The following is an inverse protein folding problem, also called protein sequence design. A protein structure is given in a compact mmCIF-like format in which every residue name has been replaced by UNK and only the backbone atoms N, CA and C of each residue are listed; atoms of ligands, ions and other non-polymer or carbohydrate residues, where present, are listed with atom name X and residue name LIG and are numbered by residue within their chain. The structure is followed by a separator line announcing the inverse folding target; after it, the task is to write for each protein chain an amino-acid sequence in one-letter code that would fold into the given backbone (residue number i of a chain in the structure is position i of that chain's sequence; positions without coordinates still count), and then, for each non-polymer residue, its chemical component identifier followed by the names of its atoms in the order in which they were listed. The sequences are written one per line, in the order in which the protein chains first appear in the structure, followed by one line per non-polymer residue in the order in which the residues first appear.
data_IF_318959174285
#
_entry.id   IF_318959174285
#
_cell.length_a   1.000
_cell.length_b   1.000
_cell.length_c   1.000
_cell.angle_alpha   90.00
_cell.angle_beta   90.00
_cell.angle_gamma   90.00
#
_symmetry.space_group_name_H-M   'P 1'
#
loop_
_entity.id
_entity.type
_entity.pdbx_description
1 polymer ?
#
# COMPACT_ATOMS: atom_id res chain seq x y z
N UNK A 1 -7.50 -2.37 -13.03
CA UNK A 1 -7.30 -1.14 -14.12
C UNK A 1 -5.79 -2.01 -14.48
N UNK A 2 -4.34 -1.89 -13.67
CA UNK A 2 -3.19 -2.64 -14.16
C UNK A 2 -3.15 -3.98 -14.83
N UNK A 3 -4.40 -4.84 -14.81
CA UNK A 3 -5.19 -6.23 -15.61
C UNK A 3 -5.46 -5.85 -17.10
N UNK A 4 -5.81 -4.85 -17.19
CA UNK A 4 -6.42 -4.33 -18.75
C UNK A 4 -5.01 -3.85 -20.07
N UNK A 5 -4.93 -4.42 -20.12
CA UNK A 5 -4.17 -4.46 -21.82
C UNK A 5 -4.13 -3.62 -22.33
N UNK A 6 -3.01 -2.54 -23.17
CA UNK A 6 -3.28 -1.47 -24.07
C UNK A 6 -3.20 0.17 -23.41
N UNK A 7 -3.05 0.12 -22.29
CA UNK A 7 -2.90 1.49 -21.67
C UNK A 7 -1.64 2.27 -21.99
N UNK A 8 -1.85 3.36 -22.61
CA UNK A 8 -0.15 3.82 -23.34
C UNK A 8 0.12 4.71 -22.04
N UNK A 9 -0.60 4.89 -21.03
CA UNK A 9 0.52 5.80 -19.76
C UNK A 9 0.11 4.96 -18.39
N UNK A 10 1.68 5.07 -18.04
CA UNK A 10 1.79 4.08 -16.42
C UNK A 10 0.55 4.64 -15.44
N UNK A 11 -0.14 4.19 -14.74
CA UNK A 11 -1.50 3.96 -13.80
C UNK A 11 -0.66 3.43 -12.83
N UNK A 12 -0.14 4.39 -11.61
CA UNK A 12 0.48 4.47 -10.68
C UNK A 12 -0.39 5.32 -9.01
N UNK A 13 -0.20 4.53 -8.53
CA UNK A 13 -0.37 5.68 -7.11
C UNK A 13 -0.14 6.68 -6.09
N UNK A 14 -0.43 7.75 -6.12
CA UNK A 14 -0.37 8.87 -5.20
C UNK A 14 -1.17 9.22 -4.55
N UNK A 15 -1.06 8.54 -2.79
CA UNK A 15 -1.85 8.09 -1.68
C UNK A 15 -1.80 8.49 -0.29
N UNK A 16 -2.88 9.67 -0.23
CA UNK A 16 -2.41 9.80 1.41
C UNK A 16 -3.33 8.71 2.14
N UNK A 17 -4.42 8.74 2.60
CA UNK A 17 -4.87 7.96 3.65
C UNK A 17 -4.83 6.86 3.18
N UNK A 18 -5.34 6.31 1.67
CA UNK A 18 -4.74 4.68 1.55
C UNK A 18 -3.72 4.23 2.02
N UNK A 19 -2.98 4.52 2.18
CA UNK A 19 -1.28 4.24 2.43
C UNK A 19 -1.07 4.60 4.10
N UNK A 20 -1.03 5.84 4.58
CA UNK A 20 -1.01 6.28 5.84
C UNK A 20 -1.99 5.50 7.14
N UNK A 21 -3.40 5.63 6.43
CA UNK A 21 -4.16 5.10 7.81
C UNK A 21 -3.70 4.15 8.42
N UNK A 22 -3.82 2.93 7.75
CA UNK A 22 -3.30 1.87 8.77
C UNK A 22 -1.66 1.67 9.81
N UNK A 23 -0.88 2.41 9.64
CA UNK A 23 0.07 2.46 9.95
C UNK A 23 -0.02 3.84 11.45
N UNK A 24 -0.80 4.71 10.92
CA UNK A 24 -1.26 5.57 11.47
C UNK A 24 -2.12 4.80 12.78
N UNK A 25 -3.08 3.99 12.54
CA UNK A 25 -3.76 2.94 13.47
C UNK A 25 -2.88 2.19 14.26
N UNK A 26 -1.89 1.89 13.46
CA UNK A 26 -0.57 0.80 14.24
C UNK A 26 0.28 1.42 15.26
N UNK A 27 0.46 2.51 15.21
CA UNK A 27 1.13 3.80 15.76
C UNK A 27 0.67 3.94 16.66
N UNK A 28 -0.43 4.53 16.86
CA UNK A 28 -1.36 5.44 18.16
C UNK A 28 -0.40 6.05 19.04
N UNK A 29 0.18 7.01 18.20
CA UNK A 29 1.13 8.14 18.40
C UNK A 29 2.17 7.64 19.58
N UNK A 30 2.24 6.19 20.03
CA UNK A 30 3.61 5.90 20.85
C UNK A 30 4.42 5.60 20.27
N UNK A 31 5.80 5.80 20.62
CA UNK A 31 7.23 5.38 20.16
C UNK A 31 7.46 3.74 20.13
N UNK A 32 6.93 3.08 20.99
CA UNK A 32 7.49 1.79 21.44
C UNK A 32 6.04 0.60 19.96
N UNK A 33 5.31 1.54 19.80
CA UNK A 33 4.77 0.88 18.22
C UNK A 33 5.57 1.39 16.83
N UNK A 34 6.49 1.97 16.77
CA UNK A 34 7.30 2.78 15.49
C UNK A 34 7.35 1.83 14.58
N UNK A 35 7.97 0.47 15.29
CA UNK A 35 7.96 -0.77 14.10
C UNK A 35 6.97 -1.17 13.59
N UNK A 36 5.96 -1.50 14.40
CA UNK A 36 4.51 -1.90 14.15
C UNK A 36 3.90 -1.23 12.92
N UNK A 37 3.89 0.41 13.36
CA UNK A 37 3.90 0.81 12.38
C UNK A 37 4.13 1.08 10.55
N UNK A 38 5.78 0.89 10.69
CA UNK A 38 6.28 0.78 9.37
C UNK A 38 6.32 -0.21 8.93
N UNK A 39 6.25 -1.47 9.57
CA UNK A 39 5.56 -2.73 9.24
C UNK A 39 4.30 -2.87 8.01
N UNK A 40 3.34 -2.13 9.13
CA UNK A 40 2.08 -1.62 8.33
C UNK A 40 2.00 -0.75 7.01
N UNK A 41 2.78 0.33 7.10
CA UNK A 41 3.00 1.11 6.12
C UNK A 41 3.54 0.35 4.49
N UNK A 42 4.62 -0.72 5.06
CA UNK A 42 5.39 -1.31 4.55
C UNK A 42 4.65 -2.19 3.15
N UNK A 43 3.85 -3.30 4.23
CA UNK A 43 2.99 -3.79 3.71
C UNK A 43 2.14 -3.26 3.20
N UNK A 44 1.50 -2.59 2.95
CA UNK A 44 0.47 -1.73 2.13
C UNK A 44 0.80 -0.93 0.85
N UNK A 45 2.50 -0.55 1.52
CA UNK A 45 3.48 0.05 0.34
C UNK A 45 3.34 -1.31 -1.13
N UNK A 46 4.08 -2.40 -0.29
CA UNK A 46 4.09 -3.33 -1.20
C UNK A 46 2.90 -4.11 -2.31
N UNK A 47 2.16 -3.72 -1.40
CA UNK A 47 1.01 -4.18 -2.26
C UNK A 47 0.49 -3.04 -3.14
N UNK A 48 0.24 -2.01 -2.97
CA UNK A 48 0.02 -0.77 -4.27
C UNK A 48 1.34 -0.96 -5.41
N UNK A 49 2.18 -1.27 -5.09
CA UNK A 49 3.50 -1.81 -5.65
C UNK A 49 2.94 -3.13 -6.68
N UNK A 50 2.56 -3.82 -6.00
CA UNK A 50 1.93 -5.12 -6.93
C UNK A 50 0.73 -4.61 -7.46
N UNK A 51 -0.35 -3.76 -7.18
CA UNK A 51 -1.18 -3.37 -7.65
C UNK A 51 -1.17 -2.45 -9.11
N UNK A 52 0.16 -1.44 -8.78
CA UNK A 52 0.86 -1.12 -10.35
C UNK A 52 0.94 -2.02 -11.62
N UNK A 53 1.59 -3.17 -10.87
CA UNK A 53 1.68 -4.47 -11.95
C UNK A 53 0.77 -5.08 -12.61
N UNK A 54 -0.35 -5.04 -11.65
CA UNK A 54 -1.24 -5.79 -12.01
C UNK A 54 -1.44 -7.08 -11.28
N UNK A 55 -0.42 -7.42 -10.66
CA UNK A 55 -0.06 -8.51 -9.66
C UNK A 55 -0.63 -8.43 -8.08
N UNK A 56 -1.35 -7.64 -7.88
CA UNK A 56 -1.88 -7.93 -6.84
C UNK A 56 -3.53 -8.63 -6.95
N UNK A 57 -3.50 -9.67 -5.86
CA UNK A 57 -4.60 -10.15 -5.04
C UNK A 57 -5.00 -9.89 -3.66
N UNK A 58 -6.36 -10.39 -3.92
CA UNK A 58 -7.29 -10.35 -2.29
C UNK A 58 -6.65 -11.41 -1.72
N UNK A 59 -6.18 -12.06 -1.92
CA UNK A 59 -5.91 -13.50 -1.01
C UNK A 59 -4.41 -13.24 0.03
N UNK A 60 -3.56 -12.19 -1.10
CA UNK A 60 -1.99 -11.70 -0.09
C UNK A 60 -2.27 -10.78 1.47
N UNK A 61 -3.73 -10.77 1.61
CA UNK A 61 -4.19 -9.37 2.42
C UNK A 61 -4.02 -9.79 3.91
#
# INVERSE_FOLDING_TARGET
MNQIDGTPWNLTFSYGRALQAPALKAWSGKDENISNAQESFMKRAKFNSLATKGEYSKDME
#
